data_IF_141146599707
#
_entry.id   IF_141146599707
#
_cell.length_a   1.000
_cell.length_b   1.000
_cell.length_c   1.000
_cell.angle_alpha   90.00
_cell.angle_beta   90.00
_cell.angle_gamma   90.00
#
_symmetry.space_group_name_H-M   'P 1'
#
loop_
_entity.id
_entity.type
_entity.pdbx_description
1 polymer ?
#
# COMPACT_ATOMS: atom_id res chain seq x y z
N UNK A 1 2.59 10.29 -13.09
CA UNK A 1 2.68 9.20 -12.01
C UNK A 1 2.40 9.56 -10.07
N UNK A 2 1.24 9.62 -9.98
CA UNK A 2 1.05 10.06 -8.66
C UNK A 2 1.16 8.83 -7.70
N UNK A 3 2.14 9.37 -6.46
CA UNK A 3 2.77 8.64 -5.70
C UNK A 3 1.97 8.81 -4.40
N UNK A 4 1.55 8.34 -3.15
CA UNK A 4 1.04 8.21 -2.13
C UNK A 4 1.59 7.41 -1.18
N UNK A 5 2.16 7.97 -0.08
CA UNK A 5 2.41 7.45 0.68
C UNK A 5 1.83 7.34 2.05
N UNK A 6 1.29 6.32 2.45
CA UNK A 6 0.35 6.04 3.84
C UNK A 6 1.17 5.60 4.74
N UNK A 7 1.59 5.79 5.81
CA UNK A 7 2.69 5.81 6.99
C UNK A 7 1.17 5.53 8.42
N UNK A 8 1.33 4.45 9.13
CA UNK A 8 0.93 4.40 10.18
C UNK A 8 2.16 4.75 11.25
N UNK A 9 2.21 5.27 12.08
CA UNK A 9 3.33 5.38 13.02
C UNK A 9 3.41 3.89 14.07
N UNK A 10 4.25 3.95 14.71
CA UNK A 10 4.42 3.51 15.73
C UNK A 10 3.60 3.85 16.75
N UNK A 11 3.01 2.98 17.97
CA UNK A 11 1.82 3.46 18.91
C UNK A 11 2.56 4.73 19.75
N UNK A 12 3.61 5.18 20.17
CA UNK A 12 4.24 5.80 20.87
C UNK A 12 4.64 7.44 19.86
N UNK A 13 4.35 6.80 18.84
CA UNK A 13 4.96 7.92 17.94
C UNK A 13 3.66 8.73 17.17
N UNK A 14 2.61 9.08 17.50
CA UNK A 14 1.10 8.96 17.18
C UNK A 14 1.33 10.36 16.03
N UNK A 15 1.78 11.68 16.63
CA UNK A 15 1.98 13.03 15.74
C UNK A 15 3.20 13.01 14.62
N UNK A 16 4.15 12.01 15.19
CA UNK A 16 5.58 12.06 14.33
C UNK A 16 5.27 11.44 12.63
N UNK A 17 5.55 12.38 11.62
CA UNK A 17 5.54 12.08 10.75
C UNK A 17 7.07 12.23 9.88
N UNK A 18 8.09 12.63 10.53
CA UNK A 18 9.92 12.68 10.16
C UNK A 18 9.90 11.19 9.20
N UNK A 19 9.56 9.82 9.77
CA UNK A 19 10.09 8.74 9.21
C UNK A 19 8.96 8.59 7.99
N UNK A 20 8.18 8.93 7.93
CA UNK A 20 7.15 9.07 6.59
C UNK A 20 7.58 9.92 5.32
N UNK A 21 8.15 11.09 5.63
CA UNK A 21 8.80 12.39 4.99
C UNK A 21 9.83 11.81 4.43
N UNK A 22 10.94 10.88 5.40
CA UNK A 22 12.41 10.18 5.09
C UNK A 22 12.48 9.02 4.12
N UNK A 23 11.09 8.35 4.12
CA UNK A 23 10.74 7.04 3.01
C UNK A 23 10.21 8.05 2.01
N UNK A 24 9.54 8.92 2.07
CA UNK A 24 8.98 9.65 0.86
C UNK A 24 10.03 10.29 0.10
N UNK A 25 10.96 11.06 0.64
CA UNK A 25 12.12 11.61 0.28
C UNK A 25 12.98 10.13 -0.35
N UNK A 26 13.33 8.81 -0.07
CA UNK A 26 13.91 8.46 -0.37
C UNK A 26 13.22 7.70 -1.57
N UNK A 27 12.24 7.34 -2.06
CA UNK A 27 11.26 7.10 -2.88
C UNK A 27 11.37 8.13 -4.54
N UNK A 28 11.11 9.30 -3.66
CA UNK A 28 11.53 10.62 -5.01
C UNK A 28 13.28 10.87 -5.27
N UNK A 29 13.93 10.08 -4.28
CA UNK A 29 15.42 10.39 -5.36
C UNK A 29 15.35 8.86 -6.27
N UNK A 30 14.84 7.99 -5.93
CA UNK A 30 14.93 7.00 -6.19
C UNK A 30 14.38 7.20 -8.17
N UNK A 31 13.30 7.86 -8.19
CA UNK A 31 12.36 8.05 -9.11
C UNK A 31 13.50 9.12 -9.71
N UNK A 32 14.01 10.19 -9.71
CA UNK A 32 14.63 11.19 -9.99
C UNK A 32 15.66 10.30 -10.90
N UNK A 33 16.75 9.22 -9.99
CA UNK A 33 17.99 8.92 -10.35
C UNK A 33 17.76 8.09 -11.66
N UNK A 34 16.33 7.16 -11.53
CA UNK A 34 16.12 5.85 -12.31
C UNK A 34 15.68 6.57 -13.40
N UNK A 35 14.51 7.60 -13.15
CA UNK A 35 13.72 8.29 -14.55
C UNK A 35 14.02 9.82 -14.44
N UNK A 36 15.00 10.11 -15.37
CA UNK A 36 15.61 11.47 -14.94
C UNK A 36 14.82 12.67 -16.01
N UNK A 37 14.58 11.83 -17.21
CA UNK A 37 13.67 12.34 -18.55
C UNK A 37 11.99 12.38 -17.72
N UNK A 38 11.72 11.76 -16.99
CA UNK A 38 10.57 12.19 -16.26
C UNK A 38 10.32 13.15 -14.87
N UNK A 39 11.75 13.53 -14.78
CA UNK A 39 11.86 14.69 -13.55
C UNK A 39 11.75 16.21 -13.69
N UNK A 40 11.91 15.89 -15.23
CA UNK A 40 11.75 17.76 -15.83
C UNK A 40 10.65 18.02 -16.51
N UNK A 41 9.92 17.34 -16.39
CA UNK A 41 8.25 17.06 -17.05
C UNK A 41 7.57 17.97 -16.35
N UNK A 42 6.65 18.53 -17.28
CA UNK A 42 5.35 19.74 -16.15
C UNK A 42 4.65 18.81 -15.80
N UNK A 43 4.78 17.28 -15.64
CA UNK A 43 3.62 16.28 -14.97
C UNK A 43 4.72 15.82 -13.81
N UNK A 44 5.52 16.64 -13.34
CA UNK A 44 6.84 15.89 -11.99
C UNK A 44 6.08 15.12 -11.59
N UNK A 45 6.84 13.87 -10.96
CA UNK A 45 5.87 13.33 -10.15
C UNK A 45 5.28 13.77 -8.78
N UNK A 46 4.23 13.94 -8.36
CA UNK A 46 3.72 14.27 -6.92
C UNK A 46 3.45 13.09 -6.24
N UNK A 47 4.57 13.14 -5.15
CA UNK A 47 4.56 12.55 -3.67
C UNK A 47 3.80 13.42 -2.84
N UNK A 48 2.29 12.65 -2.08
CA UNK A 48 1.51 13.22 -0.96
C UNK A 48 1.68 11.99 -0.29
N UNK A 49 1.82 12.47 0.98
CA UNK A 49 2.08 11.82 2.54
C UNK A 49 0.73 11.94 3.46
N UNK A 50 0.55 11.10 3.45
CA UNK A 50 -0.55 10.43 4.24
C UNK A 50 -0.77 10.06 5.81
N UNK A 51 -1.33 10.00 6.59
CA UNK A 51 -1.18 9.67 8.01
C UNK A 51 -2.56 8.15 7.92
N UNK A 52 -2.79 7.22 8.12
CA UNK A 52 -2.93 6.12 7.61
C UNK A 52 -4.30 6.30 9.31
N UNK A 53 -5.69 7.19 8.67
CA UNK A 53 -7.01 7.06 9.38
C UNK A 53 -7.44 6.23 9.19
N UNK A 54 -8.69 6.14 10.08
CA UNK A 54 -9.73 4.54 9.94
C UNK A 54 -10.39 5.36 8.32
N UNK A 55 -10.66 6.18 7.94
CA UNK A 55 -11.35 6.75 6.38
C UNK A 55 -10.08 6.23 5.40
N UNK A 56 -8.44 6.06 5.83
CA UNK A 56 -7.98 5.54 4.90
C UNK A 56 -7.78 4.91 3.78
N UNK A 57 -8.94 3.58 4.15
CA UNK A 57 -9.62 2.97 4.03
C UNK A 57 -10.37 3.04 2.42
N UNK A 58 -11.23 3.92 2.87
CA UNK A 58 -12.59 4.65 2.10
C UNK A 58 -11.34 5.21 0.91
N UNK A 59 -10.47 5.85 1.29
CA UNK A 59 -9.81 6.68 1.05
C UNK A 59 -9.14 5.48 -0.25
N UNK A 60 -8.15 4.35 -0.19
CA UNK A 60 -7.85 3.68 -1.07
C UNK A 60 -9.03 3.48 -1.61
N UNK A 61 -10.62 2.87 -1.08
CA UNK A 61 -11.47 2.47 -1.73
C UNK A 61 -12.24 3.74 -2.46
N UNK A 62 -11.55 5.09 -2.39
CA UNK A 62 -12.62 5.83 -2.67
C UNK A 62 -11.70 6.74 -3.65
N UNK A 63 -10.37 6.62 -3.90
CA UNK A 63 -9.61 6.75 -4.75
C UNK A 63 -9.62 6.20 -6.42
N UNK A 64 -10.27 4.55 -5.89
CA UNK A 64 -11.60 3.76 -6.78
C UNK A 64 -12.72 4.38 -7.30
N UNK A 65 -12.85 5.26 -6.86
CA UNK A 65 -14.52 6.53 -7.00
C UNK A 65 -14.12 7.98 -7.49
N UNK A 66 -12.90 8.52 -7.48
CA UNK A 66 -12.38 9.88 -8.25
C UNK A 66 -11.84 9.77 -9.39
N UNK A 67 -12.63 8.66 -9.80
CA UNK A 67 -12.60 8.89 -11.88
C UNK A 67 -13.58 8.54 -12.26
N UNK A 68 -14.45 9.09 -12.39
CA UNK A 68 -15.80 8.73 -13.23
C UNK A 68 -16.21 10.12 -13.69
N UNK A 69 -15.28 10.96 -14.16
CA UNK A 69 -15.51 11.94 -14.98
C UNK A 69 -14.44 12.54 -16.39
N UNK A 70 -13.66 11.63 -16.14
CA UNK A 70 -12.38 11.49 -17.50
C UNK A 70 -11.59 10.29 -17.58
N UNK A 71 -12.53 9.37 -18.68
CA UNK A 71 -11.83 8.14 -18.67
C UNK A 71 -10.60 8.01 -19.95
N UNK A 72 -10.11 8.97 -19.81
CA UNK A 72 -9.07 8.42 -21.26
C UNK A 72 -7.45 8.92 -20.61
N UNK A 73 -7.04 9.82 -19.86
CA UNK A 73 -5.57 10.22 -19.17
C UNK A 73 -5.47 10.44 -18.20
N UNK A 74 -5.84 9.66 -17.23
CA UNK A 74 -5.63 9.81 -15.67
C UNK A 74 -4.39 8.83 -15.27
N UNK A 75 -3.17 9.41 -14.99
CA UNK A 75 -1.53 9.10 -14.49
C UNK A 75 -1.67 7.94 -13.83
N UNK A 76 -0.81 6.96 -14.10
CA UNK A 76 -1.07 6.22 -13.24
C UNK A 76 -0.36 6.46 -11.84
N UNK A 77 -0.69 5.48 -10.65
CA UNK A 77 -0.39 5.64 -9.54
C UNK A 77 -0.27 4.71 -8.43
N UNK A 78 0.70 4.93 -7.54
CA UNK A 78 1.14 4.16 -6.46
C UNK A 78 1.12 4.77 -5.42
N UNK A 79 0.37 3.29 -4.50
CA UNK A 79 0.15 4.10 -3.04
C UNK A 79 1.05 3.11 -2.48
N UNK A 80 1.66 3.31 -1.61
CA UNK A 80 2.83 2.68 -0.69
C UNK A 80 2.40 2.69 0.67
N UNK A 81 2.15 1.80 1.33
CA UNK A 81 1.26 1.69 2.71
C UNK A 81 2.46 1.50 3.72
N UNK A 82 3.04 2.18 4.45
CA UNK A 82 4.47 1.50 5.36
C UNK A 82 3.67 1.58 6.92
N UNK A 83 3.96 0.38 7.45
CA UNK A 83 3.03 0.02 8.60
C UNK A 83 4.11 -0.14 9.56
N UNK A 84 4.55 0.81 10.55
CA UNK A 84 5.37 0.59 11.78
C UNK A 84 4.95 -0.05 12.64
N UNK A 85 5.90 -0.87 13.38
CA UNK A 85 5.48 -1.52 14.39
C UNK A 85 6.67 -1.62 15.73
N UNK A 86 6.02 -1.88 16.98
CA UNK A 86 7.23 -0.95 17.88
C UNK A 86 7.71 -2.54 18.27
N UNK A 87 8.48 -2.18 19.19
CA UNK A 87 9.76 -3.72 19.19
C UNK A 87 9.08 -4.38 20.28
N UNK A 88 7.48 -4.42 20.96
CA UNK A 88 6.96 -5.36 21.37
C UNK A 88 5.43 -5.98 20.49
N UNK A 89 5.74 -5.65 19.31
CA UNK A 89 4.62 -6.37 18.46
C UNK A 89 3.19 -5.62 18.56
N UNK A 90 3.38 -4.60 19.28
CA UNK A 90 2.34 -3.75 19.12
C UNK A 90 2.09 -2.74 17.50
N UNK A 91 1.35 -2.60 17.04
CA UNK A 91 0.68 -1.41 15.72
C UNK A 91 -0.35 -0.81 16.40
N UNK A 92 -0.29 0.24 15.60
CA UNK A 92 -1.09 1.44 15.91
C UNK A 92 -2.66 1.03 15.93
N UNK A 93 -3.75 1.56 17.23
CA UNK A 93 -4.75 0.97 17.02
C UNK A 93 -5.95 1.56 15.67
N UNK A 94 -4.97 2.38 14.95
CA UNK A 94 -5.88 2.53 13.96
C UNK A 94 -5.71 1.27 12.51
N UNK A 95 -4.43 0.73 12.77
CA UNK A 95 -4.17 -0.32 11.26
C UNK A 95 -5.04 -1.60 12.25
N UNK A 96 -4.75 -1.58 13.68
CA UNK A 96 -5.94 -3.01 14.21
C UNK A 96 -7.62 -2.35 14.44
N UNK A 97 -7.58 -1.31 14.13
CA UNK A 97 -9.41 -1.04 14.01
C UNK A 97 -9.36 -1.31 12.12
N UNK A 98 -8.47 -0.84 11.39
CA UNK A 98 -8.57 -1.56 10.15
C UNK A 98 -8.47 -2.51 9.66
N UNK A 99 -7.86 -3.57 9.84
CA UNK A 99 -8.00 -4.87 9.86
C UNK A 99 -9.44 -5.39 10.67
N UNK A 100 -9.95 -5.23 11.57
CA UNK A 100 -11.16 -4.92 12.34
C UNK A 100 -12.48 -5.19 11.24
N UNK A 101 -12.29 -3.47 10.83
CA UNK A 101 -13.64 -3.50 9.64
C UNK A 101 -13.36 -4.17 8.43
N UNK A 102 -12.28 -4.18 7.92
CA UNK A 102 -12.14 -5.37 6.42
C UNK A 102 -12.38 -6.13 6.87
N UNK A 103 -11.99 -7.39 8.47
CA UNK A 103 -12.63 -8.40 8.42
C UNK A 103 -13.90 -8.56 8.61
N UNK A 104 -14.88 -7.71 8.83
CA UNK A 104 -15.91 -7.62 9.40
C UNK A 104 -16.86 -7.26 7.96
N UNK A 105 -16.14 -6.43 7.01
CA UNK A 105 -16.77 -6.18 6.28
C UNK A 105 -16.59 -7.21 4.67
N UNK A 106 -15.96 -8.53 6.02
CA UNK A 106 -15.56 -9.94 4.36
C UNK A 106 -17.04 -11.01 5.31
N UNK A 107 -17.80 -10.05 5.98
CA UNK A 107 -19.03 -11.23 6.89
C UNK A 107 -20.13 -11.43 5.61
N UNK A 108 -20.39 -12.22 5.08
CA UNK A 108 -21.82 -12.68 4.71
C UNK A 108 -22.84 -11.91 5.15
N UNK A 109 -23.59 -10.96 5.38
CA UNK A 109 -24.39 -9.81 5.74
C UNK A 109 -25.14 -9.56 4.48
N UNK A 110 -25.70 -10.97 4.02
CA UNK A 110 -27.39 -10.22 3.03
C UNK A 110 -27.08 -9.17 2.18
N UNK A 111 -26.13 -9.03 1.07
CA UNK A 111 -26.56 -8.29 0.13
C UNK A 111 -27.53 -8.43 -0.76
N UNK A 112 -28.83 -8.32 -1.14
CA UNK A 112 -30.03 -8.85 -1.89
C UNK A 112 -29.35 -8.86 -3.57
N UNK A 113 -29.72 -9.78 -3.99
CA UNK A 113 -29.85 -9.90 -5.49
C UNK A 113 -30.17 -8.71 -6.26
N UNK A 114 -29.63 -7.92 -6.74
CA UNK A 114 -29.55 -7.09 -7.74
C UNK A 114 -29.00 -8.25 -9.24
N UNK A 115 -30.32 -8.47 -9.45
CA UNK A 115 -30.34 -8.88 -11.23
C UNK A 115 -29.72 -8.16 -11.86
N UNK A 116 -28.93 -8.10 -13.26
CA UNK A 116 -28.79 -7.35 -14.51
C UNK A 116 -27.81 -8.20 -15.45
N UNK A 117 -27.92 -8.12 -16.44
CA UNK A 117 -27.98 -9.27 -16.96
C UNK A 117 -26.43 -9.25 -17.85
N UNK A 118 -26.20 -10.48 -18.47
CA UNK A 118 -25.44 -11.28 -19.18
C UNK A 118 -24.91 -10.38 -20.45
N UNK A 119 -23.63 -10.07 -20.53
CA UNK A 119 -22.77 -9.46 -21.66
C UNK A 119 -21.58 -10.31 -21.87
N UNK A 120 -21.14 -10.80 -22.89
CA UNK A 120 -20.30 -12.10 -22.98
C UNK A 120 -19.05 -11.40 -23.19
N UNK A 121 -18.02 -11.84 -22.72
CA UNK A 121 -16.39 -11.87 -22.21
C UNK A 121 -15.66 -11.28 -23.77
N UNK A 122 -15.60 -9.71 -23.93
CA UNK A 122 -14.01 -9.66 -24.81
C UNK A 122 -12.75 -9.69 -24.15
N UNK A 123 -12.26 -11.01 -24.42
CA UNK A 123 -10.78 -11.30 -24.34
C UNK A 123 -9.66 -9.56 -25.16
N UNK A 124 -9.58 -8.89 -24.57
CA UNK A 124 -8.46 -8.41 -24.95
C UNK A 124 -7.38 -7.64 -24.33
N UNK A 125 -6.09 -7.41 -24.46
CA UNK A 125 -4.56 -7.23 -23.74
C UNK A 125 -4.72 -7.33 -22.15
N UNK A 126 -3.48 -7.75 -21.54
CA UNK A 126 -3.00 -7.80 -20.38
C UNK A 126 -2.39 -6.16 -20.01
N UNK A 127 -3.35 -5.56 -19.85
CA UNK A 127 -3.12 -4.32 -20.01
C UNK A 127 -2.66 -4.31 -18.17
N UNK A 128 -2.19 -3.68 -18.46
CA UNK A 128 -0.84 -3.33 -16.72
C UNK A 128 -2.04 -2.83 -16.34
N UNK A 129 -2.41 -2.78 -14.74
CA UNK A 129 -2.99 -2.28 -14.26
C UNK A 129 -2.67 -1.04 -13.61
N UNK A 130 -3.34 0.36 -14.16
CA UNK A 130 -2.82 1.74 -14.15
C UNK A 130 -2.42 2.05 -12.36
N UNK A 131 -2.60 1.12 -11.37
CA UNK A 131 -2.92 1.50 -9.81
C UNK A 131 -1.81 0.30 -9.40
N UNK A 132 -1.22 0.77 -8.16
CA UNK A 132 -0.46 -0.25 -7.59
C UNK A 132 -0.50 -0.07 -6.27
N UNK A 133 -0.58 -0.66 -5.27
CA UNK A 133 -0.77 -0.55 -3.82
C UNK A 133 0.60 -1.54 -3.62
N UNK A 134 1.55 -1.29 -2.58
CA UNK A 134 2.43 -1.72 -2.09
C UNK A 134 2.50 -1.47 -0.65
N UNK A 135 3.15 -2.29 0.48
CA UNK A 135 3.50 -2.65 1.42
C UNK A 135 4.31 -3.03 2.51
N UNK A 136 4.99 -1.91 3.04
CA UNK A 136 5.71 -2.22 4.08
C UNK A 136 5.64 -2.80 5.21
N UNK A 137 6.33 -3.06 6.42
CA UNK A 137 5.66 -3.71 7.45
C UNK A 137 7.78 -3.45 7.94
N UNK A 138 7.48 -2.59 9.16
CA UNK A 138 8.73 -1.82 9.51
C UNK A 138 8.90 -2.00 10.55
N UNK A 139 9.79 -2.56 11.58
CA UNK A 139 10.29 -3.09 12.81
C UNK A 139 10.89 -2.34 13.49
N UNK A 140 11.11 -2.16 14.53
CA UNK A 140 11.70 -1.56 14.96
C UNK A 140 12.30 -1.72 16.42
N UNK A 141 13.82 -2.78 15.72
CA UNK A 141 14.30 -3.52 16.72
C UNK A 141 15.78 -3.25 17.29
N UNK A 142 15.69 -2.72 18.61
CA UNK A 142 17.03 -2.15 18.99
C UNK A 142 18.40 -3.18 19.22
N UNK A 143 18.11 -4.19 19.16
CA UNK A 143 19.04 -5.36 18.70
C UNK A 143 18.96 -6.62 18.07
N UNK A 144 19.96 -7.45 17.58
CA UNK A 144 19.85 -8.78 16.72
C UNK A 144 19.00 -9.58 17.33
N UNK A 145 19.42 -9.58 18.53
CA UNK A 145 18.38 -10.57 19.30
C UNK A 145 17.03 -10.46 19.40
N UNK A 146 16.76 -9.36 19.75
CA UNK A 146 15.03 -8.74 19.66
C UNK A 146 14.81 -8.99 17.93
N UNK A 147 15.50 -8.64 17.24
CA UNK A 147 15.16 -8.79 15.95
C UNK A 147 14.81 -9.99 15.62
N UNK A 148 15.64 -11.31 15.96
CA UNK A 148 15.15 -12.31 15.40
C UNK A 148 13.68 -12.43 15.87
N UNK A 149 13.80 -12.44 17.42
CA UNK A 149 12.55 -12.57 17.79
C UNK A 149 11.33 -11.50 17.22
N UNK A 150 11.51 -10.47 16.73
CA UNK A 150 10.81 -10.10 15.78
C UNK A 150 9.96 -10.40 14.66
N UNK A 151 11.04 -10.85 13.79
CA UNK A 151 10.84 -11.56 12.51
C UNK A 151 9.36 -12.67 12.47
N UNK A 152 9.43 -13.10 13.41
CA UNK A 152 8.19 -14.72 13.67
C UNK A 152 7.05 -13.72 14.68
N UNK A 153 7.37 -13.10 15.65
CA UNK A 153 6.32 -12.69 16.67
C UNK A 153 5.66 -11.35 15.92
N UNK A 154 6.20 -10.34 15.79
CA UNK A 154 5.58 -8.76 15.28
C UNK A 154 5.04 -8.40 14.09
N UNK A 155 5.86 -8.59 13.28
CA UNK A 155 5.42 -8.59 11.76
C UNK A 155 4.28 -9.99 11.25
N UNK A 156 3.99 -10.49 12.28
CA UNK A 156 2.53 -11.51 12.31
C UNK A 156 1.45 -10.55 11.80
N UNK A 157 1.47 -9.65 12.52
CA UNK A 157 0.32 -8.52 12.97
C UNK A 157 0.21 -7.73 11.85
N UNK A 158 1.32 -7.63 11.31
CA UNK A 158 1.28 -6.96 9.61
C UNK A 158 1.13 -7.66 8.60
N UNK A 159 1.58 -9.23 8.39
CA UNK A 159 1.09 -9.97 7.84
C UNK A 159 -0.54 -10.19 7.97
N UNK A 160 -1.00 -10.50 9.04
CA UNK A 160 -2.18 -10.42 9.04
C UNK A 160 -2.95 -9.57 8.16
N UNK A 161 -2.53 -8.50 8.39
CA UNK A 161 -3.35 -7.18 7.79
C UNK A 161 -3.22 -7.11 6.38
N UNK A 162 -2.05 -7.59 5.90
CA UNK A 162 -1.32 -7.98 4.45
C UNK A 162 -2.94 -8.79 3.85
N UNK A 163 -2.82 -9.93 4.87
CA UNK A 163 -3.91 -11.14 3.92
C UNK A 163 -4.94 -10.24 4.44
N UNK A 164 -5.08 -9.57 4.92
CA UNK A 164 -6.85 -9.43 4.57
C UNK A 164 -7.04 -8.27 3.78
N UNK A 165 -5.97 -7.24 3.51
CA UNK A 165 -6.09 -6.55 2.74
C UNK A 165 -6.14 -7.02 1.36
N UNK A 166 -4.94 -8.19 0.90
CA UNK A 166 -4.75 -8.98 -0.55
C UNK A 166 -6.47 -9.32 -0.36
N UNK A 167 -6.97 -9.97 0.38
CA UNK A 167 -8.22 -10.76 0.16
C UNK A 167 -9.18 -9.68 -0.06
N UNK A 168 -9.33 -8.70 0.65
CA UNK A 168 -10.04 -7.11 0.01
C UNK A 168 -10.26 -7.23 -1.00
N UNK A 169 -8.64 -7.20 -1.67
CA UNK A 169 -8.34 -6.56 -3.15
C UNK A 169 -9.10 -7.94 -4.24
N UNK A 170 -8.73 -8.84 -4.23
CA UNK A 170 -9.33 -10.04 -4.93
C UNK A 170 -10.46 -10.14 -4.85
N UNK A 171 -11.68 -9.66 -4.04
CA UNK A 171 -13.21 -9.77 -3.95
C UNK A 171 -13.76 -8.90 -4.56
N UNK A 172 -13.00 -7.51 -4.38
CA UNK A 172 -13.68 -6.50 -5.49
C UNK A 172 -13.22 -6.84 -7.12
N UNK A 173 -12.35 -7.60 -7.29
CA UNK A 173 -12.19 -8.33 -8.62
C UNK A 173 -13.34 -9.28 -9.26
N UNK A 174 -14.48 -9.85 -8.26
CA UNK A 174 -15.11 -10.64 -8.35
C UNK A 174 -16.48 -9.71 -8.47
N UNK A 175 -16.77 -8.29 -7.83
CA UNK A 175 -18.23 -8.10 -7.89
C UNK A 175 -18.39 -7.23 -8.74
N UNK A 176 -17.35 -6.58 -9.50
CA UNK A 176 -17.74 -5.67 -10.79
C UNK A 176 -17.27 -5.66 -12.18
N UNK A 177 -18.36 -6.36 -12.79
CA UNK A 177 -17.95 -6.43 -14.10
C UNK A 177 -17.80 -5.32 -15.33
N UNK A 178 -17.24 -4.41 -14.61
CA UNK A 178 -16.87 -2.99 -15.50
C UNK A 178 -15.60 -2.47 -15.26
N UNK A 179 -15.38 -1.86 -16.51
CA UNK A 179 -13.81 -1.75 -16.48
C UNK A 179 -13.20 -0.27 -16.16
N UNK A 180 -13.47 -0.31 -14.73
CA UNK A 180 -13.15 0.42 -13.40
C UNK A 180 -12.31 0.24 -12.47
N UNK A 181 -11.04 1.01 -13.15
CA UNK A 181 -9.62 1.11 -11.83
C UNK A 181 -9.72 0.27 -11.17
N UNK A 182 -9.03 -1.04 -11.57
CA UNK A 182 -8.79 -2.24 -10.70
C UNK A 182 -7.04 -1.90 -9.91
N UNK A 183 -7.13 -1.63 -8.76
CA UNK A 183 -5.93 -1.55 -7.62
C UNK A 183 -5.54 -3.20 -8.08
N UNK A 184 -3.80 -3.15 -8.31
CA UNK A 184 -2.70 -4.41 -8.02
C UNK A 184 -2.49 -3.79 -6.65
N UNK A 185 -2.77 -5.25 -6.00
CA UNK A 185 -1.67 -5.30 -4.75
C UNK A 185 0.26 -6.08 -5.42
N UNK A 186 1.14 -5.00 -4.62
CA UNK A 186 1.76 -6.64 -5.03
C UNK A 186 2.13 -7.32 -4.18
N UNK A 187 2.92 -8.38 -4.89
CA UNK A 187 3.37 -9.59 -4.45
C UNK A 187 4.40 -9.33 -3.86
N UNK A 188 5.32 -8.51 -3.37
CA UNK A 188 6.55 -8.49 -2.95
C UNK A 188 5.73 -7.55 -1.93
N UNK A 189 6.09 -7.73 -0.53
CA UNK A 189 5.84 -7.41 0.70
C UNK A 189 7.15 -6.97 1.33
N UNK A 190 7.53 -5.99 2.04
CA UNK A 190 8.78 -5.72 2.33
C UNK A 190 8.48 -5.93 4.11
N UNK A 191 9.68 -6.46 4.88
CA UNK A 191 9.33 -6.40 6.29
C UNK A 191 11.39 -6.39 6.35
N UNK A 192 11.19 -4.97 6.60
CA UNK A 192 12.42 -4.54 7.50
C UNK A 192 12.89 -3.91 8.83
N UNK A 193 13.82 -4.45 9.41
CA UNK A 193 14.13 -3.67 10.47
C UNK A 193 15.04 -2.60 10.20
N UNK A 194 14.33 -1.52 11.24
CA UNK A 194 14.99 -0.13 10.48
C UNK A 194 16.33 0.15 11.33
N UNK A 195 16.38 -0.31 12.58
CA UNK A 195 17.54 0.29 13.03
C UNK A 195 18.79 -0.58 12.53
N UNK A 196 18.31 -1.90 11.87
CA UNK A 196 19.44 -2.71 11.85
C UNK A 196 20.05 -2.93 10.99
N UNK A 197 19.42 -2.55 9.75
CA UNK A 197 18.51 -2.87 8.21
C UNK A 197 18.14 -1.12 7.78
N UNK A 198 19.50 -0.69 7.64
CA UNK A 198 19.41 0.95 6.73
C UNK A 198 18.41 0.82 5.42
N UNK A 199 18.04 1.43 4.86
CA UNK A 199 17.18 1.88 3.83
C UNK A 199 17.99 1.38 2.72
N UNK A 200 19.49 1.68 2.65
CA UNK A 200 20.34 1.71 1.41
C UNK A 200 20.95 -0.40 1.60
N UNK A 201 20.68 -0.87 2.57
CA UNK A 201 21.57 -2.20 2.57
C UNK A 201 20.92 -3.21 1.48
N UNK A 202 21.56 -4.04 0.98
CA UNK A 202 20.73 -5.27 0.27
C UNK A 202 19.69 -5.75 0.72
N UNK A 203 18.41 -5.70 -0.04
CA UNK A 203 17.42 -6.28 -0.12
C UNK A 203 16.41 -5.17 0.63
N UNK A 204 16.52 -3.73 1.14
CA UNK A 204 16.40 -2.89 1.76
C UNK A 204 15.51 -2.42 1.34
N UNK A 205 15.12 -1.16 2.00
CA UNK A 205 13.85 -0.29 1.26
C UNK A 205 14.09 0.50 -0.04
N UNK A 206 15.27 0.69 -0.50
CA UNK A 206 15.55 1.43 -2.30
C UNK A 206 15.35 0.24 -2.95
N UNK A 207 16.15 -0.78 -2.73
CA UNK A 207 16.08 -2.14 -3.28
C UNK A 207 14.23 -2.62 -3.82
N UNK A 208 13.71 -2.49 -2.51
CA UNK A 208 12.31 -2.79 -3.01
C UNK A 208 11.57 -1.88 -3.63
N UNK A 209 11.74 -0.60 -3.43
CA UNK A 209 11.47 0.94 -4.12
C UNK A 209 11.27 0.27 -5.70
N UNK A 210 12.60 0.37 -6.16
CA UNK A 210 12.80 -0.57 -6.97
C UNK A 210 12.27 -1.48 -8.07
N UNK A 211 12.16 -2.38 -6.96
CA UNK A 211 11.39 -3.86 -8.06
C UNK A 211 9.86 -3.42 -7.96
N UNK A 212 9.57 -2.33 -6.99
CA UNK A 212 7.61 -1.93 -7.47
C UNK A 212 7.84 -1.16 -8.40
N UNK A 213 8.78 -0.32 -9.04
CA UNK A 213 8.48 0.51 -9.62
C UNK A 213 8.73 0.30 -10.87
N UNK A 214 9.45 -0.83 -11.34
CA UNK A 214 9.79 -1.58 -12.34
C UNK A 214 8.85 -2.70 -12.82
N UNK A 215 8.29 -3.13 -12.16
CA UNK A 215 6.71 -3.94 -12.24
C UNK A 215 5.57 -3.51 -12.79
#
# INVERSE_FOLDING_TARGET
MNISVIYCPQPDEQEDISAACEYATHILNIIKERYPERATAPLAWNCAIHQLQLDSLQFITQLQRSVVTDCSNSSPSLCILLISCSADGSVHSTARKLARTLKNAQSPTTYAKSSLDLIPAINNSIDRPNNQLAIALLGHARCENSAQQMKDTIFNSGRKLYKIIQHSIRRGKQGFESNCFSWYLSEDMLELQVELEGPDAPGGFNEWVVKILDS
#
